data_IF_710943046952
#
_entry.id   IF_710943046952
#
_cell.length_a   1.000
_cell.length_b   1.000
_cell.length_c   1.000
_cell.angle_alpha   90.00
_cell.angle_beta   90.00
_cell.angle_gamma   90.00
#
_symmetry.space_group_name_H-M   'P 1'
#
loop_
_entity.id
_entity.type
_entity.pdbx_description
1 polymer ?
#
# COMPACT_ATOMS: atom_id res chain seq x y z
N UNK A 1 2.02 2.50 -14.65
CA UNK A 1 1.94 3.10 -13.30
C UNK A 1 2.65 3.50 -12.52
N UNK A 2 3.40 4.29 -11.93
CA UNK A 2 4.69 4.52 -10.75
C UNK A 2 3.65 3.94 -10.20
N UNK A 3 4.36 3.06 -8.80
CA UNK A 3 4.15 2.25 -7.52
C UNK A 3 3.17 1.72 -7.76
N UNK A 4 2.55 1.51 -9.05
CA UNK A 4 2.02 0.20 -9.42
C UNK A 4 0.15 0.89 -8.75
N UNK A 5 0.34 2.21 -8.22
CA UNK A 5 -1.31 2.70 -7.73
C UNK A 5 -2.55 2.35 -8.95
N UNK A 6 -3.16 1.87 -9.12
CA UNK A 6 -4.55 1.71 -9.60
C UNK A 6 -4.48 0.26 -9.73
N UNK A 7 -3.11 0.11 -10.88
CA UNK A 7 -2.86 -1.33 -11.41
C UNK A 7 -3.27 -2.27 -10.66
N UNK A 8 -2.31 -2.34 -9.72
CA UNK A 8 -2.52 -3.24 -8.76
C UNK A 8 -3.48 -3.59 -7.74
N UNK A 9 -4.42 -2.89 -7.31
CA UNK A 9 -5.26 -2.61 -6.39
C UNK A 9 -6.68 -3.66 -7.42
N UNK A 10 -6.80 -2.91 -8.74
CA UNK A 10 -7.45 -3.70 -9.64
C UNK A 10 -7.50 -4.76 -9.95
N UNK A 11 -6.40 -5.38 -10.58
CA UNK A 11 -5.66 -6.84 -10.21
C UNK A 11 -6.03 -7.76 -9.32
N UNK A 12 -5.42 -7.13 -8.31
CA UNK A 12 -5.87 -7.66 -7.22
C UNK A 12 -7.40 -8.11 -6.55
N UNK A 13 -7.84 -7.29 -6.76
CA UNK A 13 -9.41 -7.14 -6.45
C UNK A 13 -10.08 -8.08 -7.30
N UNK A 14 -9.47 -7.87 -8.86
CA UNK A 14 -9.84 -8.66 -9.65
C UNK A 14 -9.91 -10.11 -9.58
N UNK A 15 -8.70 -10.58 -8.89
CA UNK A 15 -7.89 -12.35 -8.74
C UNK A 15 -9.07 -12.80 -7.10
N UNK A 16 -9.18 -11.48 -6.07
CA UNK A 16 -10.00 -12.00 -4.87
C UNK A 16 -11.25 -12.37 -5.44
N UNK A 17 -12.21 -11.65 -6.67
CA UNK A 17 -13.48 -11.54 -6.82
C UNK A 17 -13.59 -13.25 -7.85
N UNK A 18 -12.37 -13.49 -8.60
CA UNK A 18 -12.43 -14.80 -9.58
C UNK A 18 -12.66 -15.75 -8.48
N UNK A 19 -11.66 -15.64 -7.26
CA UNK A 19 -11.82 -16.49 -6.28
C UNK A 19 -13.02 -17.07 -5.23
N UNK A 20 -13.76 -16.04 -5.72
CA UNK A 20 -15.06 -15.88 -4.91
C UNK A 20 -15.40 -15.07 -3.65
N UNK A 21 -14.16 -14.36 -3.09
CA UNK A 21 -14.21 -13.18 -1.89
C UNK A 21 -14.93 -12.00 -2.51
N UNK A 22 -16.08 -11.47 -1.55
CA UNK A 22 -16.67 -10.50 -1.60
C UNK A 22 -16.17 -8.94 -2.41
N UNK A 23 -16.36 -8.12 -3.32
CA UNK A 23 -15.79 -6.88 -3.46
C UNK A 23 -14.65 -5.94 -2.57
N UNK A 24 -15.87 -6.43 -1.20
CA UNK A 24 -15.96 -5.35 -0.38
C UNK A 24 -14.54 -5.93 0.64
N UNK A 25 -14.88 -7.03 0.56
CA UNK A 25 -13.66 -8.15 1.34
C UNK A 25 -12.47 -7.65 0.64
N UNK A 26 -12.02 -7.99 -0.60
CA UNK A 26 -11.23 -8.07 -1.75
C UNK A 26 -10.88 -6.89 -1.34
N UNK A 27 -11.30 -5.54 -1.78
CA UNK A 27 -10.96 -4.34 -1.64
C UNK A 27 -10.34 -3.96 -0.22
N UNK A 28 -10.88 -4.24 0.66
CA UNK A 28 -10.10 -3.96 2.16
C UNK A 28 -8.97 -5.30 2.40
N UNK A 29 -8.83 -6.01 1.89
CA UNK A 29 -7.98 -7.16 1.82
C UNK A 29 -6.67 -6.53 0.87
N UNK A 30 -6.98 -6.31 0.06
CA UNK A 30 -5.96 -5.38 -0.66
C UNK A 30 -5.21 -4.10 -0.38
N UNK A 31 -6.37 -3.21 0.50
CA UNK A 31 -5.72 -2.00 1.59
C UNK A 31 -5.16 -2.46 2.18
N UNK A 32 -5.26 -2.92 3.20
CA UNK A 32 -4.44 -3.66 4.25
C UNK A 32 -3.15 -4.45 3.61
N UNK A 33 -3.13 -5.14 2.75
CA UNK A 33 -2.10 -6.05 1.77
C UNK A 33 -0.80 -4.57 2.13
N UNK A 34 -1.36 -3.51 1.15
CA UNK A 34 -0.55 -2.33 1.00
C UNK A 34 -0.05 -1.56 2.36
N UNK A 35 -0.99 -1.18 3.58
CA UNK A 35 -0.79 -0.48 4.50
C UNK A 35 0.47 -1.41 4.96
N UNK A 36 0.54 -2.99 4.65
CA UNK A 36 1.83 -3.46 5.74
C UNK A 36 2.73 -3.67 4.98
N UNK A 37 2.71 -3.80 3.45
CA UNK A 37 3.98 -4.35 2.50
C UNK A 37 4.53 -3.29 1.82
N UNK A 38 3.65 -2.13 1.62
CA UNK A 38 4.31 -0.80 1.08
C UNK A 38 4.28 0.54 1.72
N UNK A 39 2.93 0.89 2.97
CA UNK A 39 3.01 2.00 3.78
C UNK A 39 4.25 1.96 4.74
N UNK A 40 4.10 0.91 5.64
CA UNK A 40 4.36 0.47 7.04
C UNK A 40 5.62 0.59 7.20
N UNK A 41 6.66 -0.23 5.91
CA UNK A 41 7.89 -0.02 5.67
C UNK A 41 8.54 1.19 5.65
N UNK A 42 7.68 2.21 4.62
CA UNK A 42 8.09 3.00 4.60
C UNK A 42 7.71 4.32 5.51
N UNK A 43 7.40 4.32 6.43
CA UNK A 43 7.46 5.11 7.70
C UNK A 43 8.87 5.29 8.67
N UNK A 44 9.44 4.60 8.90
CA UNK A 44 10.75 4.53 9.19
C UNK A 44 12.18 5.79 8.75
N UNK A 45 11.74 5.12 7.01
CA UNK A 45 12.32 6.18 6.56
C UNK A 45 11.87 7.59 6.51
N UNK A 46 10.96 7.54 6.11
CA UNK A 46 10.06 9.09 6.41
C UNK A 46 10.77 9.85 7.49
N UNK A 47 10.45 9.11 8.98
CA UNK A 47 11.13 9.54 10.03
C UNK A 47 12.54 10.09 10.29
N UNK A 48 13.18 9.32 9.77
CA UNK A 48 15.01 9.36 9.78
C UNK A 48 15.25 10.58 8.82
N UNK A 49 14.78 10.84 7.82
CA UNK A 49 14.34 11.82 6.65
C UNK A 49 13.97 13.31 7.28
N UNK A 50 13.35 12.94 7.63
CA UNK A 50 12.72 14.31 8.43
C UNK A 50 13.69 14.31 9.68
N UNK A 51 14.05 13.92 10.27
CA UNK A 51 15.06 13.76 11.54
C UNK A 51 16.52 14.58 10.57
N UNK A 52 16.71 14.53 10.06
CA UNK A 52 18.08 15.28 9.10
C UNK A 52 17.96 16.34 8.38
N UNK A 53 16.70 16.28 8.03
CA UNK A 53 16.03 18.22 7.34
C UNK A 53 15.89 18.91 8.53
N UNK A 54 15.61 18.51 9.51
CA UNK A 54 15.45 19.35 10.95
C UNK A 54 16.99 19.64 11.75
N UNK A 55 18.02 18.63 11.32
CA UNK A 55 19.60 18.90 11.98
C UNK A 55 20.09 19.44 11.01
N UNK A 56 19.50 19.73 9.51
CA UNK A 56 20.56 20.08 8.74
C UNK A 56 19.94 22.25 8.47
N UNK A 57 19.28 22.28 9.56
CA UNK A 57 18.53 23.42 9.44
C UNK A 57 19.00 24.28 10.88
#
# INVERSE_FOLDING_TARGET
MPVGLGTFEAASVAMLSLLGVSVEAARAGTLLLRGLTFWLPMLPGIWLARREISRAR
#
